data_IF_604064634301
#
_entry.id   IF_604064634301
#
_cell.length_a   1.000
_cell.length_b   1.000
_cell.length_c   1.000
_cell.angle_alpha   90.00
_cell.angle_beta   90.00
_cell.angle_gamma   90.00
#
_symmetry.space_group_name_H-M   'P 1'
#
loop_
_entity.id
_entity.type
_entity.pdbx_description
1 polymer ?
#
# COMPACT_ATOMS: atom_id res chain seq x y z
N UNK A 1 10.34 8.03 -5.25
CA UNK A 1 8.85 7.40 -5.58
C UNK A 1 8.84 5.62 -5.32
N UNK A 2 7.69 5.15 -4.48
CA UNK A 2 8.11 3.75 -4.94
C UNK A 2 7.42 3.36 -5.90
N UNK A 3 7.77 2.96 -7.40
CA UNK A 3 6.91 2.27 -8.41
C UNK A 3 6.97 0.99 -8.83
N UNK A 4 7.43 0.21 -7.98
CA UNK A 4 8.01 -1.38 -8.25
C UNK A 4 6.39 -2.00 -8.78
N UNK A 5 5.44 -1.62 -9.17
CA UNK A 5 4.08 -2.30 -9.68
C UNK A 5 3.49 -1.29 -11.18
N UNK A 6 3.97 -0.55 -11.20
CA UNK A 6 3.50 0.60 -12.26
C UNK A 6 4.55 0.71 -12.85
N UNK A 7 5.84 1.06 -12.32
CA UNK A 7 6.82 1.24 -13.45
C UNK A 7 6.92 0.82 -14.45
N UNK A 8 6.94 1.02 -15.85
CA UNK A 8 7.46 0.77 -17.08
C UNK A 8 6.14 -0.50 -17.71
N UNK A 9 5.09 -0.07 -17.25
CA UNK A 9 3.44 -0.15 -17.71
C UNK A 9 3.00 0.48 -18.60
N UNK A 10 2.71 0.30 -20.10
CA UNK A 10 1.85 1.31 -20.63
C UNK A 10 0.61 0.48 -20.80
N UNK A 11 -0.34 1.22 -20.32
CA UNK A 11 -1.84 1.29 -20.32
C UNK A 11 -2.35 1.18 -21.45
N UNK A 12 -3.35 0.75 -22.34
CA UNK A 12 -3.54 1.04 -23.45
C UNK A 12 -4.95 2.63 -23.01
N UNK A 13 -5.83 1.33 -21.78
CA UNK A 13 -7.03 2.76 -22.00
C UNK A 13 -6.28 2.90 -20.47
N UNK A 14 -7.47 4.06 -19.76
CA UNK A 14 -7.55 4.78 -18.88
C UNK A 14 -7.99 4.09 -17.90
N UNK A 15 -9.12 3.10 -17.63
CA UNK A 15 -9.19 2.12 -17.12
C UNK A 15 -8.76 1.15 -16.19
N UNK A 16 -7.65 0.36 -17.41
CA UNK A 16 -7.00 -0.21 -16.86
C UNK A 16 -5.91 0.49 -16.21
N UNK A 17 -5.02 1.54 -15.98
CA UNK A 17 -4.35 2.29 -15.56
C UNK A 17 -4.87 2.70 -14.22
N UNK A 18 -6.11 2.80 -13.78
CA UNK A 18 -6.96 2.66 -13.19
C UNK A 18 -6.76 1.80 -12.19
N UNK A 19 -7.55 0.49 -12.80
CA UNK A 19 -7.21 -0.69 -12.53
C UNK A 19 -6.01 -1.39 -11.80
N UNK A 20 -4.76 -1.20 -12.76
CA UNK A 20 -3.68 -1.10 -11.63
C UNK A 20 -2.99 -0.61 -10.98
N UNK A 21 -3.13 1.08 -10.59
CA UNK A 21 -3.42 1.66 -9.63
C UNK A 21 -3.87 1.35 -8.41
N UNK A 22 -4.88 1.09 -8.90
CA UNK A 22 -5.98 0.72 -7.20
C UNK A 22 -5.40 -1.15 -6.68
N UNK A 23 -5.09 -1.73 -7.69
CA UNK A 23 -4.64 -3.38 -7.08
C UNK A 23 -3.11 -2.60 -6.49
N UNK A 24 -2.08 -1.72 -6.94
CA UNK A 24 -1.01 -1.72 -6.74
C UNK A 24 -1.31 -1.04 -4.82
N UNK A 25 -2.24 -0.02 -4.85
CA UNK A 25 -2.47 0.61 -3.67
C UNK A 25 -3.00 -0.28 -2.69
N UNK A 26 -4.10 -1.41 -3.14
CA UNK A 26 -3.99 -1.93 -2.32
C UNK A 26 -3.38 -3.37 -1.92
N UNK A 27 -2.54 -3.92 -2.76
CA UNK A 27 -1.00 -4.45 -1.85
C UNK A 27 -0.20 -3.43 -1.48
N UNK A 28 0.32 -2.13 -1.70
CA UNK A 28 1.12 -1.36 -0.59
C UNK A 28 0.25 -1.51 0.45
N UNK A 29 -0.80 -0.92 0.25
CA UNK A 29 -1.56 -0.45 2.18
C UNK A 29 -0.94 -2.37 2.85
N UNK A 30 -2.09 -3.17 2.21
CA UNK A 30 -2.50 -4.15 3.16
C UNK A 30 -0.95 -4.90 3.19
N UNK A 31 0.01 -5.10 2.21
CA UNK A 31 0.88 -6.35 2.38
C UNK A 31 2.65 -5.73 2.41
N UNK A 32 2.81 -4.54 1.56
CA UNK A 32 3.94 -4.27 1.81
C UNK A 32 4.89 -3.71 3.34
N UNK A 33 5.88 -4.43 3.19
CA UNK A 33 6.86 -4.48 4.06
C UNK A 33 7.61 -3.48 4.23
N UNK A 34 7.72 -2.18 5.26
CA UNK A 34 8.43 -1.05 5.02
C UNK A 34 9.72 -1.58 6.48
N UNK A 35 10.84 -1.24 6.19
CA UNK A 35 11.41 -1.20 6.85
C UNK A 35 11.76 -0.16 8.24
N UNK A 36 11.19 0.76 7.85
CA UNK A 36 10.63 1.91 8.82
C UNK A 36 9.46 1.52 9.78
N UNK A 37 8.70 0.76 9.74
CA UNK A 37 7.22 0.31 10.24
C UNK A 37 7.69 -1.06 10.89
N UNK A 38 9.11 -0.95 11.10
CA UNK A 38 9.22 -2.69 12.19
C UNK A 38 8.82 -3.45 10.91
N UNK A 39 9.02 -3.84 9.98
CA UNK A 39 8.75 -4.83 8.76
C UNK A 39 6.88 -4.84 8.65
N UNK A 40 6.30 -4.15 9.33
CA UNK A 40 4.73 -3.95 9.49
C UNK A 40 4.52 -3.21 7.75
N UNK A 41 3.33 -3.49 7.21
CA UNK A 41 2.23 -3.44 6.36
C UNK A 41 1.84 -1.80 6.92
N UNK A 42 1.38 -0.75 5.71
CA UNK A 42 0.78 0.21 6.58
C UNK A 42 -0.43 0.13 7.05
N UNK A 43 -1.37 -0.56 6.70
CA UNK A 43 -1.98 -1.22 7.35
C UNK A 43 -2.31 -1.52 8.67
N UNK A 44 -1.29 -2.63 8.97
CA UNK A 44 -1.23 -3.18 9.66
C UNK A 44 -0.36 -2.05 11.23
N UNK A 45 0.34 -1.43 10.75
CA UNK A 45 1.16 -0.50 11.89
C UNK A 45 0.09 0.88 12.49
N UNK A 46 -1.09 1.55 11.23
CA UNK A 46 -2.11 1.70 11.59
C UNK A 46 -3.17 1.66 12.56
N UNK A 47 -3.51 -0.23 12.37
CA UNK A 47 -4.20 -0.87 13.39
C UNK A 47 -3.58 -1.27 14.87
N UNK A 48 -2.38 -1.00 14.68
CA UNK A 48 -1.80 -1.66 15.87
C UNK A 48 -1.94 0.03 16.92
N UNK A 49 -1.40 1.12 15.92
CA UNK A 49 -1.62 2.70 16.95
C UNK A 49 -3.01 3.09 16.46
N UNK A 50 -4.01 2.34 16.85
CA UNK A 50 -5.51 2.66 16.74
C UNK A 50 -5.66 1.81 17.96
N UNK A 51 -5.53 0.51 18.30
CA UNK A 51 -5.60 -0.15 19.73
C UNK A 51 -4.83 0.36 20.81
N UNK A 52 -3.95 0.87 20.22
CA UNK A 52 -3.28 1.50 21.52
C UNK A 52 -3.92 3.08 22.06
N UNK A 53 -4.33 3.44 20.84
CA UNK A 53 -4.99 5.18 21.35
C UNK A 53 -6.25 4.75 22.30
N UNK A 54 -7.19 3.10 21.92
CA UNK A 54 -8.13 3.14 22.52
C UNK A 54 -8.11 2.59 24.15
N UNK A 55 -7.03 2.25 23.77
CA UNK A 55 -6.49 1.24 25.13
C UNK A 55 -6.26 2.29 26.45
N UNK A 56 -5.78 3.57 26.13
CA UNK A 56 -5.53 4.88 26.91
C UNK A 56 -6.34 5.84 27.12
#
# INVERSE_FOLDING_TARGET
MKTELIHERRFETRDEAKGAILRHLMWYNAHRLHSSLDYLSPMHFESLQLTDRKAA
#
